data_IF_407819207619
#
_entry.id   IF_407819207619
#
_cell.length_a   1.000
_cell.length_b   1.000
_cell.length_c   1.000
_cell.angle_alpha   90.00
_cell.angle_beta   90.00
_cell.angle_gamma   90.00
#
_symmetry.space_group_name_H-M   'P 1'
#
loop_
_entity.id
_entity.type
_entity.pdbx_description
1 polymer ?
#
# COMPACT_ATOMS: atom_id res chain seq x y z
N UNK A 1 -12.63 2.98 3.84
CA UNK A 1 -11.34 2.90 3.09
C UNK A 1 -10.31 1.81 3.71
N UNK A 2 -10.25 1.30 3.60
CA UNK A 2 -8.54 0.44 4.14
C UNK A 2 -7.82 0.91 3.06
N UNK A 3 -6.81 1.61 4.11
CA UNK A 3 -5.76 2.47 4.01
C UNK A 3 -4.79 1.54 4.00
N UNK A 4 -4.65 0.81 2.48
CA UNK A 4 -3.44 0.37 1.95
C UNK A 4 -2.28 0.61 2.21
N UNK A 5 -1.75 0.70 3.35
CA UNK A 5 0.21 0.28 3.66
C UNK A 5 0.68 0.12 2.71
N UNK A 6 1.45 0.94 1.83
CA UNK A 6 2.30 0.96 0.96
C UNK A 6 3.61 0.39 1.25
N UNK A 7 4.22 -0.89 0.29
CA UNK A 7 5.01 -1.25 0.63
C UNK A 7 6.66 -0.36 0.04
N UNK A 8 7.65 -0.75 0.69
CA UNK A 8 9.11 -0.02 0.60
C UNK A 8 9.18 0.10 -1.25
N UNK A 9 9.16 -0.70 -1.69
CA UNK A 9 9.40 -0.87 -3.27
C UNK A 9 8.45 -0.04 -3.93
N UNK A 10 6.84 -0.01 -3.43
CA UNK A 10 6.19 1.07 -4.06
C UNK A 10 6.65 2.18 -3.97
N UNK A 11 6.80 2.57 -2.75
CA UNK A 11 7.24 3.94 -2.10
C UNK A 11 8.45 4.58 -3.64
N UNK A 12 9.11 3.46 -3.31
CA UNK A 12 10.49 3.70 -4.45
C UNK A 12 9.93 4.30 -6.00
N UNK A 13 9.35 3.37 -6.17
CA UNK A 13 8.18 3.51 -7.90
C UNK A 13 7.87 4.78 -8.22
N UNK A 14 7.16 5.33 -6.90
CA UNK A 14 6.47 6.00 -7.13
C UNK A 14 7.04 7.46 -7.02
N UNK A 15 8.17 7.57 -5.97
CA UNK A 15 9.13 8.53 -5.99
C UNK A 15 10.41 8.28 -7.44
N UNK A 16 10.83 7.06 -8.21
CA UNK A 16 11.83 7.34 -9.12
C UNK A 16 9.96 7.87 -10.74
N UNK A 17 9.28 7.89 -10.49
CA UNK A 17 7.89 8.25 -11.27
C UNK A 17 7.67 9.51 -11.31
N UNK A 18 8.42 9.59 -10.60
CA UNK A 18 7.56 11.77 -10.17
C UNK A 18 8.93 12.56 -10.62
N UNK A 19 10.23 11.51 -10.46
CA UNK A 19 11.54 12.10 -11.04
C UNK A 19 11.95 12.03 -12.39
N UNK A 20 10.99 10.99 -13.07
CA UNK A 20 11.66 10.78 -14.22
C UNK A 20 11.54 11.66 -15.64
N UNK A 21 12.21 11.65 -16.32
CA UNK A 21 11.62 12.63 -17.28
C UNK A 21 11.09 11.59 -18.73
N UNK A 22 10.48 11.87 -19.87
CA UNK A 22 9.91 11.21 -20.99
C UNK A 22 11.26 10.22 -21.45
N UNK A 23 10.44 8.92 -21.37
CA UNK A 23 11.04 7.76 -21.73
C UNK A 23 10.46 7.81 -22.85
N UNK A 24 11.39 6.98 -23.56
CA UNK A 24 11.17 6.15 -24.93
C UNK A 24 10.81 5.05 -25.15
N UNK A 25 9.51 5.22 -25.67
CA UNK A 25 8.13 3.58 -25.91
C UNK A 25 8.34 3.33 -27.23
N UNK A 26 8.58 1.92 -27.52
CA UNK A 26 8.50 1.48 -28.43
C UNK A 26 7.56 0.63 -29.27
N UNK A 27 5.99 1.58 -28.79
CA UNK A 27 4.71 1.60 -29.04
C UNK A 27 4.32 2.82 -29.34
N UNK A 28 3.86 2.75 -30.71
CA UNK A 28 2.12 3.90 -30.46
C UNK A 28 0.92 3.99 -29.77
N UNK A 29 1.40 5.13 -29.23
CA UNK A 29 0.47 5.80 -28.25
C UNK A 29 -0.82 6.51 -28.49
N UNK A 30 -1.94 5.86 -29.38
CA UNK A 30 -3.49 7.04 -29.62
C UNK A 30 -4.40 6.56 -28.87
N UNK A 31 -5.10 8.07 -28.74
CA UNK A 31 -6.17 8.18 -28.68
C UNK A 31 -7.27 7.12 -28.98
N UNK A 32 -8.32 6.41 -28.42
CA UNK A 32 -9.25 5.33 -28.57
C UNK A 32 -8.66 3.70 -28.76
N UNK A 33 -7.53 3.80 -28.91
CA UNK A 33 -6.67 2.70 -28.61
C UNK A 33 -7.12 1.95 -27.36
N UNK A 34 -6.91 0.47 -26.82
CA UNK A 34 -6.72 0.16 -25.10
C UNK A 34 -5.17 0.48 -25.36
N UNK A 35 -4.10 0.35 -25.83
CA UNK A 35 -2.59 0.74 -24.70
C UNK A 35 -3.05 2.17 -24.69
N UNK A 36 -3.74 3.44 -24.98
CA UNK A 36 -3.25 4.00 -24.18
C UNK A 36 -4.62 4.39 -23.37
N UNK A 37 -5.97 3.78 -23.41
CA UNK A 37 -6.77 3.73 -22.47
C UNK A 37 -5.85 3.62 -21.20
N UNK A 38 -5.56 2.08 -21.17
CA UNK A 38 -4.60 1.30 -20.02
C UNK A 38 -3.58 2.23 -19.35
N UNK A 39 -2.67 2.65 -20.17
CA UNK A 39 -1.69 3.25 -19.78
C UNK A 39 -2.59 4.78 -19.23
N UNK A 40 -3.58 5.38 -19.59
CA UNK A 40 -3.87 6.50 -18.64
C UNK A 40 -4.58 6.19 -17.40
N UNK A 41 -5.35 5.14 -17.49
CA UNK A 41 -5.70 4.07 -15.97
C UNK A 41 -4.75 3.82 -15.26
N UNK A 42 -3.66 3.51 -15.47
CA UNK A 42 -2.23 3.01 -14.68
C UNK A 42 -1.95 4.58 -14.05
N UNK A 43 -1.80 5.64 -14.66
CA UNK A 43 -1.75 6.77 -14.27
C UNK A 43 -2.13 7.36 -13.05
N UNK A 44 -3.62 7.35 -13.45
CA UNK A 44 -4.64 7.68 -12.29
C UNK A 44 -4.79 7.10 -11.09
N UNK A 45 -4.10 5.75 -11.09
CA UNK A 45 -3.98 4.98 -10.06
C UNK A 45 -2.99 5.35 -9.14
N UNK A 46 -1.81 5.91 -9.97
CA UNK A 46 -0.57 5.75 -9.38
C UNK A 46 -0.67 7.16 -9.17
N UNK A 47 -0.88 8.24 -9.48
CA UNK A 47 -1.71 9.38 -8.67
C UNK A 47 -2.69 9.49 -7.46
N UNK A 48 -2.81 8.42 -7.68
CA UNK A 48 -4.17 7.63 -6.13
C UNK A 48 -3.02 6.82 -5.46
N UNK A 49 -1.49 6.83 -5.40
CA UNK A 49 -0.61 5.93 -4.45
C UNK A 49 -1.22 4.84 -4.51
N UNK A 50 -1.72 4.32 -5.82
CA UNK A 50 -2.12 2.87 -5.66
C UNK A 50 -1.57 2.51 -7.16
N UNK A 51 -1.60 0.40 -6.83
CA UNK A 51 -0.74 -0.05 -8.54
C UNK A 51 -2.18 -1.03 -8.30
N UNK A 52 -2.67 -0.67 -9.53
CA UNK A 52 -3.83 -1.61 -10.43
C UNK A 52 -3.83 -2.98 -10.65
N UNK A 53 -3.99 -4.10 -10.44
CA UNK A 53 -4.23 -5.55 -11.02
C UNK A 53 -5.24 -5.28 -12.52
N UNK A 54 -5.02 -6.59 -13.41
CA UNK A 54 -5.69 -6.60 -14.53
C UNK A 54 -6.90 -6.15 -14.40
N UNK A 55 -7.48 -6.69 -13.05
CA UNK A 55 -9.13 -7.16 -12.96
C UNK A 55 -9.62 -5.34 -12.56
N UNK A 56 -8.86 -4.72 -11.86
CA UNK A 56 -8.85 -3.48 -11.79
C UNK A 56 -8.92 -2.43 -12.79
N UNK A 57 -8.07 -2.31 -14.01
CA UNK A 57 -7.44 -1.78 -14.71
C UNK A 57 -8.98 -1.88 -15.61
N UNK A 58 -9.77 -3.49 -16.06
CA UNK A 58 -10.83 -3.97 -16.60
C UNK A 58 -11.78 -3.10 -16.06
N UNK A 59 -12.10 -3.50 -14.75
CA UNK A 59 -13.59 -2.50 -14.04
C UNK A 59 -13.54 -1.42 -14.34
N UNK A 60 -12.60 -0.57 -13.97
CA UNK A 60 -12.07 1.08 -14.49
C UNK A 60 -12.26 1.28 -15.97
N UNK A 61 -12.04 0.85 -16.57
CA UNK A 61 -12.24 1.04 -18.39
C UNK A 61 -13.54 0.72 -19.17
N UNK A 62 -14.13 -0.81 -18.43
CA UNK A 62 -14.91 -1.59 -19.27
C UNK A 62 -15.90 -2.28 -18.52
N UNK A 63 -15.60 -1.75 -17.17
CA UNK A 63 -17.01 -2.35 -16.19
C UNK A 63 -17.21 -3.84 -15.29
N UNK A 64 -17.68 -3.86 -14.72
CA UNK A 64 -17.01 -4.86 -13.82
C UNK A 64 -17.84 -6.49 -14.57
N UNK A 65 -18.54 -6.32 -15.48
CA UNK A 65 -19.14 -7.49 -16.26
C UNK A 65 -17.98 -7.71 -17.00
N UNK A 66 -17.05 -6.94 -18.12
CA UNK A 66 -15.70 -7.35 -18.32
C UNK A 66 -15.05 -7.95 -17.52
N UNK A 67 -14.25 -7.88 -16.45
CA UNK A 67 -13.82 -8.36 -15.85
C UNK A 67 -13.95 -9.43 -14.85
N UNK A 68 -14.71 -10.44 -15.36
CA UNK A 68 -14.94 -11.53 -14.83
C UNK A 68 -15.12 -12.23 -16.34
N UNK A 69 -14.67 -11.76 -17.44
CA UNK A 69 -14.44 -12.60 -18.99
C UNK A 69 -13.31 -12.63 -19.03
N UNK A 70 -12.72 -13.96 -18.89
CA UNK A 70 -11.67 -15.16 -18.45
C UNK A 70 -10.79 -14.36 -20.45
N UNK A 71 -11.46 -14.66 -21.72
CA UNK A 71 -10.99 -14.02 -22.78
C UNK A 71 -10.37 -12.71 -22.44
N UNK A 72 -11.33 -11.80 -21.97
CA UNK A 72 -11.36 -10.50 -22.41
C UNK A 72 -9.46 -9.98 -21.05
N UNK A 73 -10.17 -10.61 -20.31
CA UNK A 73 -8.43 -10.96 -18.89
C UNK A 73 -7.83 -10.79 -19.64
N UNK A 74 -7.69 -12.34 -20.57
CA UNK A 74 -6.04 -12.61 -21.23
C UNK A 74 -6.07 -11.61 -22.32
N UNK A 75 -6.57 -11.10 -23.02
CA UNK A 75 -6.49 -10.14 -24.08
C UNK A 75 -5.71 -8.75 -23.77
N UNK A 76 -6.23 -8.66 -22.07
CA UNK A 76 -6.04 -6.93 -21.91
C UNK A 76 -3.94 -7.38 -20.76
N UNK A 77 -4.14 -8.67 -20.51
CA UNK A 77 -2.84 -9.53 -19.76
C UNK A 77 -1.82 -9.57 -20.91
N UNK A 78 -2.04 -9.56 -22.55
CA UNK A 78 -1.31 -10.16 -23.73
C UNK A 78 -0.79 -8.34 -23.66
N UNK A 79 -1.89 -7.61 -23.68
CA UNK A 79 -1.45 -6.38 -24.24
C UNK A 79 -0.39 -5.28 -23.37
N UNK A 80 -0.94 -5.38 -21.87
CA UNK A 80 -0.08 -5.13 -21.05
C UNK A 80 1.06 -5.84 -21.03
N UNK A 81 1.74 -6.90 -21.16
CA UNK A 81 2.96 -7.97 -21.32
C UNK A 81 3.89 -7.04 -22.58
N UNK A 82 2.80 -6.80 -23.97
CA UNK A 82 3.40 -6.11 -24.84
C UNK A 82 4.22 -4.72 -24.40
N UNK A 83 3.23 -4.17 -23.65
CA UNK A 83 3.95 -2.86 -23.47
C UNK A 83 4.86 -2.81 -22.44
N UNK A 84 5.31 -3.37 -21.29
CA UNK A 84 6.26 -4.04 -20.70
C UNK A 84 7.54 -4.47 -22.12
N UNK A 85 7.37 -5.39 -22.66
CA UNK A 85 8.35 -5.51 -23.25
C UNK A 85 9.07 -3.92 -24.26
N UNK A 86 8.07 -3.35 -24.40
CA UNK A 86 8.01 -1.41 -24.99
C UNK A 86 8.70 -0.51 -23.84
N UNK A 87 8.77 -1.15 -22.36
CA UNK A 87 9.10 -0.32 -21.56
C UNK A 87 8.21 0.89 -20.64
N UNK A 88 7.16 0.76 -20.76
CA UNK A 88 6.19 1.65 -20.83
C UNK A 88 5.47 1.12 -19.22
N UNK A 89 5.43 -0.09 -19.10
CA UNK A 89 4.81 -0.76 -18.26
C UNK A 89 5.56 -1.27 -17.48
N UNK A 90 5.82 -1.50 -16.24
CA UNK A 90 6.76 -2.34 -15.16
C UNK A 90 5.24 -3.17 -14.57
N UNK A 91 5.94 -4.37 -14.60
CA UNK A 91 5.47 -5.63 -13.34
C UNK A 91 6.12 -5.53 -12.40
N UNK A 92 5.31 -4.95 -11.19
CA UNK A 92 5.67 -5.19 -10.24
C UNK A 92 5.88 -6.53 -9.14
N UNK A 93 6.89 -6.79 -8.85
CA UNK A 93 7.07 -8.53 -7.85
C UNK A 93 5.63 -8.70 -7.22
N UNK A 94 5.90 -9.83 -7.03
CA UNK A 94 4.97 -10.52 -6.49
C UNK A 94 5.39 -10.81 -5.18
N UNK A 95 4.32 -10.56 -3.77
CA UNK A 95 4.58 -10.75 -2.82
C UNK A 95 4.64 -12.04 -2.08
N UNK A 96 3.72 -12.96 -2.74
CA UNK A 96 3.26 -14.44 -2.57
C UNK A 96 2.75 -15.05 -4.16
N UNK A 97 2.60 -16.01 -4.44
CA UNK A 97 2.27 -16.68 -5.58
C UNK A 97 1.44 -16.82 -5.91
N UNK A 98 0.22 -16.38 -5.06
CA UNK A 98 -0.93 -16.33 -5.63
C UNK A 98 -2.18 -14.50 -5.76
N UNK A 99 -0.98 -13.43 -5.42
CA UNK A 99 -1.19 -12.35 -5.93
C UNK A 99 -1.27 -11.96 -7.18
N UNK A 100 -2.47 -11.65 -7.35
CA UNK A 100 -2.50 -10.87 -8.83
C UNK A 100 -1.48 -9.64 -9.16
N UNK A 101 -0.89 -10.13 -10.68
CA UNK A 101 0.36 -9.11 -10.95
C UNK A 101 -0.61 -7.64 -10.91
N UNK A 102 0.71 -6.64 -10.37
CA UNK A 102 0.22 -5.48 -10.10
C UNK A 102 0.94 -4.88 -11.72
N UNK A 103 0.74 -3.47 -11.99
CA UNK A 103 1.75 -2.90 -12.91
C UNK A 103 1.51 -1.54 -12.78
N UNK A 104 2.57 -0.79 -13.02
CA UNK A 104 3.19 0.49 -12.82
C UNK A 104 3.99 0.57 -14.45
N UNK A 105 3.70 2.43 -14.02
CA UNK A 105 4.30 2.98 -15.44
C UNK A 105 5.72 3.06 -14.79
N UNK A 106 6.19 3.03 -16.14
CA UNK A 106 8.36 3.48 -16.40
C UNK A 106 8.07 5.41 -16.06
N UNK A 107 7.29 5.89 -16.60
CA UNK A 107 6.76 7.28 -16.81
C UNK A 107 5.92 7.96 -16.36
N UNK A 108 5.23 9.30 -16.55
CA UNK A 108 4.27 10.19 -16.85
C UNK A 108 4.25 10.51 -18.29
N UNK A 109 5.53 10.81 -18.91
CA UNK A 109 5.90 11.13 -19.99
C UNK A 109 6.04 9.96 -20.81
N UNK A 110 6.13 10.17 -21.81
CA UNK A 110 6.63 9.01 -23.10
C UNK A 110 6.62 10.00 -24.63
N UNK A 111 7.73 9.03 -25.10
CA UNK A 111 7.88 9.74 -26.53
C UNK A 111 7.27 8.34 -27.14
N UNK A 112 6.58 8.40 -27.84
CA UNK A 112 5.88 7.23 -29.04
C UNK A 112 6.41 6.55 -30.33
N UNK A 113 6.41 5.98 -30.73
CA UNK A 113 7.64 5.83 -32.17
C UNK A 113 7.40 6.39 -32.81
N UNK A 114 6.50 7.19 -33.24
CA UNK A 114 6.22 8.53 -33.96
C UNK A 114 6.74 9.54 -33.36
N UNK A 115 7.97 9.60 -32.23
CA UNK A 115 8.44 10.69 -31.65
C UNK A 115 7.28 11.77 -30.92
N UNK A 116 6.16 11.36 -30.96
CA UNK A 116 5.38 12.61 -30.25
C UNK A 116 5.50 12.08 -28.85
N UNK A 117 5.23 13.60 -27.93
CA UNK A 117 5.20 13.41 -26.32
C UNK A 117 4.25 13.12 -26.15
N UNK A 118 3.37 11.94 -25.18
CA UNK A 118 2.49 11.20 -24.66
C UNK A 118 2.64 12.08 -23.38
N UNK A 119 1.65 13.21 -22.62
CA UNK A 119 1.70 13.39 -21.35
C UNK A 119 0.76 12.90 -21.13
N UNK A 120 0.49 11.73 -19.78
CA UNK A 120 -0.47 11.39 -18.79
C UNK A 120 -1.04 11.93 -17.82
N UNK A 121 0.20 12.82 -16.96
CA UNK A 121 0.04 13.51 -15.80
C UNK A 121 0.43 14.66 -16.17
N UNK A 122 -0.28 15.82 -15.50
CA UNK A 122 0.30 17.44 -15.59
C UNK A 122 1.68 17.51 -14.66
N UNK A 123 2.35 18.19 -14.62
CA UNK A 123 3.31 18.78 -13.44
C UNK A 123 2.53 18.68 -12.18
N UNK A 124 1.38 19.44 -11.96
CA UNK A 124 0.43 19.75 -10.79
C UNK A 124 -0.09 18.69 -10.16
N UNK A 125 -0.16 17.69 -10.82
CA UNK A 125 -0.72 16.48 -10.94
C UNK A 125 0.55 15.40 -9.93
N UNK A 126 1.60 15.66 -10.60
CA UNK A 126 2.76 14.99 -9.65
C UNK A 126 3.00 15.48 -8.45
N UNK A 127 3.17 17.02 -8.63
CA UNK A 127 3.55 17.13 -7.30
C UNK A 127 2.39 16.97 -6.62
N UNK A 128 1.08 17.01 -6.32
CA UNK A 128 0.05 16.80 -5.44
C UNK A 128 0.06 15.10 -4.99
N UNK A 129 0.48 14.16 -6.24
CA UNK A 129 0.74 12.76 -5.64
C UNK A 129 2.62 12.82 -4.90
N UNK A 130 2.78 13.54 -4.96
CA UNK A 130 4.16 13.84 -3.62
C UNK A 130 4.01 14.07 -2.63
N UNK A 131 3.03 15.36 -2.23
CA UNK A 131 2.31 15.63 -1.77
C UNK A 131 1.58 14.65 -0.64
N UNK A 132 1.13 13.79 -1.18
CA UNK A 132 -0.28 12.90 -0.33
C UNK A 132 1.10 11.74 -0.25
N UNK A 133 1.97 11.08 -0.96
CA UNK A 133 3.06 10.21 -0.77
C UNK A 133 3.41 10.70 0.60
N UNK A 134 4.18 12.20 0.74
CA UNK A 134 4.82 12.60 2.07
C UNK A 134 3.75 12.50 3.18
N UNK A 135 2.73 13.05 2.93
CA UNK A 135 1.60 12.82 4.11
C UNK A 135 1.56 11.30 4.26
N UNK A 136 1.22 10.92 3.41
CA UNK A 136 0.80 9.21 4.02
C UNK A 136 2.51 8.69 4.45
N UNK A 137 3.13 8.87 4.10
CA UNK A 137 4.52 8.46 4.70
C UNK A 137 4.78 8.62 6.45
N UNK A 138 4.48 9.97 6.25
CA UNK A 138 4.64 10.50 8.26
C UNK A 138 3.60 9.83 9.22
N UNK A 139 2.42 9.58 8.65
CA UNK A 139 1.53 8.55 9.02
C UNK A 139 1.50 7.18 9.30
N UNK A 140 2.38 6.42 8.16
CA UNK A 140 2.47 5.20 8.89
C UNK A 140 4.18 5.19 9.67
N UNK A 141 4.74 6.21 9.72
CA UNK A 141 5.84 6.55 10.76
C UNK A 141 4.91 6.55 12.10
N UNK A 142 4.02 7.43 12.01
CA UNK A 142 3.15 7.64 13.48
C UNK A 142 2.72 6.67 13.95
N UNK A 143 1.99 5.41 12.85
CA UNK A 143 1.40 4.17 13.72
C UNK A 143 2.20 3.32 13.39
N UNK A 144 3.53 3.38 13.33
CA UNK A 144 4.46 2.15 13.39
C UNK A 144 4.93 2.59 15.12
N UNK A 145 5.06 3.77 15.51
CA UNK A 145 5.85 4.38 16.44
C UNK A 145 4.84 4.03 17.67
N UNK A 146 3.31 4.13 17.62
CA UNK A 146 2.68 3.77 18.61
C UNK A 146 2.44 1.95 19.07
N UNK A 147 2.65 1.76 18.11
CA UNK A 147 2.49 0.27 18.18
C UNK A 147 3.87 -0.52 19.40
N UNK A 148 4.56 0.70 19.22
CA UNK A 148 5.77 0.18 19.79
C UNK A 148 5.67 0.29 21.46
N UNK A 149 5.09 1.25 21.22
CA UNK A 149 4.65 1.67 22.79
C UNK A 149 3.64 0.88 23.66
N UNK A 150 2.85 0.09 22.58
CA UNK A 150 1.86 -1.19 23.59
C UNK A 150 2.54 -1.84 23.68
N UNK A 151 3.77 -2.29 23.37
CA UNK A 151 4.28 -3.80 23.48
C UNK A 151 4.64 -3.89 24.74
N UNK A 152 5.91 -2.54 25.47
CA UNK A 152 6.38 -2.95 26.48
C UNK A 152 4.87 -2.65 27.79
N UNK A 153 3.70 -1.88 27.56
CA UNK A 153 2.77 -2.01 28.59
C UNK A 153 1.95 -3.39 28.69
N UNK A 154 1.90 -4.40 27.38
CA UNK A 154 1.18 -5.41 27.50
C UNK A 154 2.49 -6.72 28.04
N UNK A 155 3.50 -6.62 27.94
CA UNK A 155 4.93 -7.45 29.00
C UNK A 155 4.29 -6.86 30.40
N UNK A 156 4.44 -5.69 30.74
CA UNK A 156 3.98 -5.35 32.38
C UNK A 156 2.76 -6.26 32.60
N UNK A 157 1.53 -5.84 31.85
CA UNK A 157 0.49 -6.74 32.23
C UNK A 157 0.54 -8.03 32.64
N UNK A 158 1.57 -8.94 31.62
CA UNK A 158 1.39 -10.11 31.50
C UNK A 158 2.45 -10.62 32.84
N UNK A 159 3.30 -10.02 33.25
CA UNK A 159 3.74 -10.27 34.29
C UNK A 159 3.56 -9.76 35.20
N UNK A 160 2.83 -9.13 35.79
CA UNK A 160 1.39 -8.71 36.73
C UNK A 160 0.59 -9.38 37.17
N UNK A 161 0.49 -10.40 36.01
CA UNK A 161 -0.67 -11.86 36.13
C UNK A 161 -0.15 -12.69 36.68
N UNK A 162 1.17 -13.02 36.25
CA UNK A 162 2.33 -14.24 36.67
C UNK A 162 2.52 -14.21 37.88
N UNK A 163 2.65 -12.41 38.34
CA UNK A 163 2.70 -12.54 40.05
C UNK A 163 1.83 -12.95 40.93
N UNK A 164 0.69 -12.22 40.49
CA UNK A 164 -0.70 -12.26 41.18
C UNK A 164 -0.65 -13.82 41.10
N UNK A 165 -0.77 -14.67 40.31
CA UNK A 165 -0.74 -16.27 40.01
C UNK A 165 0.01 -16.92 41.19
N UNK A 166 1.23 -16.39 41.05
CA UNK A 166 2.09 -17.05 41.63
C UNK A 166 2.25 -16.75 43.03
N UNK A 167 1.52 -15.20 43.91
CA UNK A 167 1.54 -14.96 45.03
C UNK A 167 0.08 -16.03 45.80
N UNK A 168 -0.88 -16.75 44.97
CA UNK A 168 -2.22 -17.32 45.36
C UNK A 168 -1.39 -18.77 45.50
N UNK A 169 -0.23 -19.30 44.42
CA UNK A 169 0.24 -20.87 45.10
C UNK A 169 1.21 -21.26 46.15
N UNK A 170 1.79 -20.13 46.79
CA UNK A 170 2.43 -19.80 48.01
C UNK A 170 1.80 -20.34 49.19
N UNK A 171 1.82 -21.09 49.78
CA UNK A 171 1.64 -21.58 51.29
C UNK A 171 0.95 -20.60 52.21
N UNK A 172 1.74 -18.99 52.30
CA UNK A 172 0.94 -18.25 52.95
C UNK A 172 1.14 -17.39 51.97
N UNK A 173 -0.11 -16.68 51.59
CA UNK A 173 -0.51 -15.79 50.78
C UNK A 173 0.06 -14.29 50.92
N UNK A 174 1.41 -13.92 50.31
CA UNK A 174 1.73 -12.67 50.92
C UNK A 174 0.86 -11.70 50.22
N UNK A 175 -0.01 -11.28 50.93
CA UNK A 175 -0.77 -9.68 51.07
C UNK A 175 -0.28 -8.34 49.75
N UNK A 176 0.73 -8.29 50.20
CA UNK A 176 1.55 -7.17 49.89
C UNK A 176 2.00 -7.48 48.36
N UNK A 177 2.15 -8.66 47.97
CA UNK A 177 2.78 -8.82 46.36
C UNK A 177 1.22 -9.42 45.49
N UNK A 178 0.13 -9.65 46.34
CA UNK A 178 -0.90 -9.96 45.71
C UNK A 178 -1.57 -8.39 45.26
N UNK A 179 -2.06 -7.19 46.25
CA UNK A 179 -2.70 -6.43 46.33
C UNK A 179 -2.03 -5.20 45.44
N UNK A 180 -0.70 -5.51 45.20
CA UNK A 180 0.44 -4.49 44.53
C UNK A 180 0.52 -5.07 42.80
N UNK A 181 0.42 -6.56 42.62
CA UNK A 181 0.16 -7.27 41.45
C UNK A 181 -1.13 -6.49 40.96
N UNK A 182 -2.21 -6.91 41.85
CA UNK A 182 -3.92 -6.66 41.13
C UNK A 182 -3.29 -4.78 40.53
N UNK A 183 -3.15 -3.89 41.20
CA UNK A 183 -3.29 -2.91 41.56
C UNK A 183 -2.01 -2.38 39.63
N UNK A 184 -1.57 -3.06 39.42
CA UNK A 184 -0.84 -2.13 38.42
C UNK A 184 -1.22 -2.97 37.28
N UNK A 185 -1.89 -4.38 37.41
CA UNK A 185 -2.37 -5.16 36.37
C UNK A 185 -3.79 -4.26 35.82
N UNK A 186 -4.85 -3.34 36.85
CA UNK A 186 -5.79 -2.65 36.56
C UNK A 186 -5.37 -1.26 35.71
N UNK A 187 -4.23 -0.47 36.90
CA UNK A 187 -3.90 0.86 36.10
C UNK A 187 -3.49 0.31 34.38
N UNK A 188 -2.05 -0.21 34.48
CA UNK A 188 -2.24 -0.95 33.27
C UNK A 188 -3.11 -1.02 32.04
N UNK A 189 -3.79 -1.53 32.19
CA UNK A 189 -5.66 -2.34 31.62
C UNK A 189 -5.97 -0.90 31.16
N UNK A 190 -6.75 -0.17 32.07
CA UNK A 190 -7.09 1.48 31.84
C UNK A 190 -5.81 2.34 30.65
N UNK A 191 -5.37 2.37 31.63
CA UNK A 191 -3.56 2.87 29.97
C UNK A 191 -4.02 2.38 28.57
N UNK A 192 -4.01 1.09 28.72
CA UNK A 192 -4.06 0.56 27.83
C UNK A 192 -5.35 0.60 26.70
N UNK A 193 -6.58 0.70 27.00
CA UNK A 193 -7.83 0.84 27.18
C UNK A 193 -7.63 2.10 26.40
N UNK A 194 -7.51 3.33 27.29
CA UNK A 194 -7.71 4.64 26.29
C UNK A 194 -6.16 4.83 25.28
N UNK A 195 -5.40 4.29 25.27
CA UNK A 195 -4.12 4.10 24.29
C UNK A 195 -5.30 3.70 22.84
N UNK A 196 -5.85 2.68 22.87
CA UNK A 196 -6.89 1.85 21.90
C UNK A 196 -8.08 2.61 21.43
N UNK A 197 -8.53 3.48 22.62
CA UNK A 197 -9.66 3.95 22.06
C UNK A 197 -9.86 5.23 21.37
N UNK A 198 -8.57 5.96 21.22
CA UNK A 198 -8.14 7.09 20.78
C UNK A 198 -7.80 6.88 19.24
N UNK A 199 -8.02 5.61 18.67
CA UNK A 199 -7.57 5.57 17.19
C UNK A 199 -8.77 5.41 16.49
#
# INVERSE_FOLDING_TARGET
MSQHRLLPTEIKILEELARTGPVEGNIRLREGEYQYSLVKAIASFQLELSFPDVKDLIKRLFGEEKSVDLQFVRKIQTILKKMEKSNIVRILPKKNPWQLQRYALSSFKFRDSDKNLVVLATDQQIKQMQDLLHSTLIQQEKGGRDRFKVLPLMLVIIASYFAVVWALTQPVINAVIFIFGLFVSVACSIILGEMLRTK
#
